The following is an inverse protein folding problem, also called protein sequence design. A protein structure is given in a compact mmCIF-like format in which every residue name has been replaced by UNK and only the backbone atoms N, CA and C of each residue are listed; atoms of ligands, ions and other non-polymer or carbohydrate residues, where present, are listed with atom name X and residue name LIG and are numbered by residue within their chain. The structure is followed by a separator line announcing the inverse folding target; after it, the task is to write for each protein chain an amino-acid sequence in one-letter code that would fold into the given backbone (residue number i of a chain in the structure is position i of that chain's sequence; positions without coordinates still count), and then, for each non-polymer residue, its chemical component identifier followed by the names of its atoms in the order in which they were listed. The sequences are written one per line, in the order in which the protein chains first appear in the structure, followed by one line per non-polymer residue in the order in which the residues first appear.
data_IF_036068190281
#
_entry.id   IF_036068190281
#
_cell.length_a   1.000
_cell.length_b   1.000
_cell.length_c   1.000
_cell.angle_alpha   90.00
_cell.angle_beta   90.00
_cell.angle_gamma   90.00
#
_symmetry.space_group_name_H-M   'P 1'
#
loop_
_entity.id
_entity.type
_entity.pdbx_description
1 polymer ?
#
# COMPACT_ATOMS: atom_id res chain seq x y z
N UNK A 1 -3.34 32.67 -66.13
CA UNK A 1 -2.52 31.51 -65.21
C UNK A 1 -1.95 32.50 -64.48
N UNK A 2 -2.41 31.36 -62.96
CA UNK A 2 -1.39 31.72 -62.35
C UNK A 2 -2.13 30.90 -61.25
N UNK A 3 -2.06 29.63 -60.90
CA UNK A 3 -2.79 28.27 -60.32
C UNK A 3 -1.76 28.71 -59.06
N UNK A 4 -2.53 28.95 -57.48
CA UNK A 4 -2.27 28.56 -56.61
C UNK A 4 -3.17 27.65 -55.63
N UNK A 5 -2.74 26.53 -55.74
CA UNK A 5 -2.74 25.48 -54.67
C UNK A 5 -2.90 25.60 -53.32
N UNK A 6 -3.40 25.82 -52.84
CA UNK A 6 -3.14 25.71 -50.90
C UNK A 6 -3.73 24.12 -50.80
N UNK A 7 -2.14 23.78 -50.56
CA UNK A 7 -2.12 22.11 -50.08
C UNK A 7 -2.09 22.43 -48.45
N UNK A 8 -3.33 21.88 -47.76
CA UNK A 8 -3.27 22.11 -46.25
C UNK A 8 -2.92 20.74 -46.16
N UNK A 9 -1.74 20.53 -45.60
CA UNK A 9 -0.71 19.82 -44.87
C UNK A 9 -1.75 19.26 -43.22
N UNK A 10 -2.91 18.56 -43.12
CA UNK A 10 -3.22 18.05 -42.16
C UNK A 10 -2.20 16.92 -41.01
N UNK A 11 -1.63 17.52 -39.74
CA UNK A 11 -0.77 17.42 -38.85
C UNK A 11 -1.67 16.09 -38.20
N UNK A 12 -1.59 14.81 -38.54
CA UNK A 12 -2.20 13.85 -37.63
C UNK A 12 -1.42 13.59 -36.58
N UNK A 13 -1.80 14.15 -35.52
CA UNK A 13 -0.90 13.92 -34.14
C UNK A 13 -1.54 12.19 -33.75
N UNK A 14 -1.30 11.55 -33.92
CA UNK A 14 -0.87 10.06 -33.36
C UNK A 14 -0.50 10.14 -31.94
N UNK A 15 -1.35 10.43 -31.04
CA UNK A 15 -1.19 10.56 -29.45
C UNK A 15 -1.22 8.88 -29.38
N UNK A 16 0.15 8.27 -29.63
CA UNK A 16 0.88 7.11 -28.70
C UNK A 16 0.49 7.22 -27.69
N UNK A 17 -0.69 6.95 -26.98
CA UNK A 17 -0.61 6.26 -25.76
C UNK A 17 0.05 4.96 -25.85
N UNK A 18 1.29 5.39 -24.94
CA UNK A 18 2.00 3.93 -24.71
C UNK A 18 1.58 3.19 -23.59
N UNK A 19 0.69 2.45 -23.91
CA UNK A 19 0.16 1.78 -23.16
C UNK A 19 1.11 0.73 -21.92
N UNK A 20 1.63 1.67 -21.26
CA UNK A 20 2.01 1.29 -20.15
C UNK A 20 1.06 0.32 -19.08
N UNK A 21 1.34 -1.18 -18.87
CA UNK A 21 0.72 -2.21 -18.34
C UNK A 21 1.02 -1.67 -16.64
N UNK A 22 -0.62 -1.20 -16.48
CA UNK A 22 -0.77 -0.47 -15.20
C UNK A 22 -0.02 -1.44 -14.14
N UNK A 23 0.90 -0.98 -13.27
CA UNK A 23 1.46 -1.01 -11.97
C UNK A 23 0.55 -1.79 -11.67
N UNK A 24 0.66 -3.23 -10.14
CA UNK A 24 0.03 -3.39 -8.99
C UNK A 24 -0.45 -2.64 -8.02
N UNK A 25 0.03 -1.20 -7.77
CA UNK A 25 -0.70 -0.54 -7.01
C UNK A 25 -2.23 0.36 -7.80
N UNK A 26 -1.84 0.58 -9.00
CA UNK A 26 -2.71 0.78 -9.35
C UNK A 26 -3.97 0.12 -10.14
N UNK A 27 -3.77 -1.11 -9.87
CA UNK A 27 -4.93 -2.27 -9.90
C UNK A 27 -5.70 -2.44 -8.39
N UNK A 28 -4.89 -2.01 -7.49
CA UNK A 28 -5.31 -1.96 -6.08
C UNK A 28 -6.54 -0.56 -6.11
N UNK A 29 -5.96 0.43 -6.63
CA UNK A 29 -6.54 1.77 -6.51
C UNK A 29 -7.94 1.89 -7.73
N UNK A 30 -7.78 0.92 -8.37
CA UNK A 30 -8.92 0.41 -9.12
C UNK A 30 -10.15 -0.54 -8.53
N UNK A 31 -9.85 -0.94 -8.03
CA UNK A 31 -10.47 -2.16 -7.16
C UNK A 31 -10.86 -1.73 -6.17
N UNK A 32 -10.05 -0.12 -5.39
CA UNK A 32 -10.91 0.48 -4.21
C UNK A 32 -11.87 1.57 -4.12
N UNK A 33 -13.23 1.65 -3.93
CA UNK A 33 -14.12 1.97 -4.06
C UNK A 33 -13.79 3.48 -3.21
N UNK A 34 -14.31 4.70 -3.76
CA UNK A 34 -14.23 6.04 -3.11
C UNK A 34 -14.68 6.65 -2.23
N UNK A 35 -15.98 5.31 -2.02
CA UNK A 35 -16.85 5.35 -1.35
C UNK A 35 -16.18 4.56 0.09
N UNK A 36 -15.12 3.80 0.26
CA UNK A 36 -13.76 3.86 1.16
C UNK A 36 -13.90 5.02 1.44
N UNK A 37 -14.08 5.63 2.17
CA UNK A 37 -13.85 7.12 3.45
C UNK A 37 -12.46 6.98 3.63
N UNK A 38 -10.99 7.55 3.39
CA UNK A 38 -9.72 7.51 3.56
C UNK A 38 -9.36 6.10 4.04
N UNK A 39 -9.12 5.46 3.06
CA UNK A 39 -8.82 3.87 3.25
C UNK A 39 -7.21 3.99 3.85
N UNK A 40 -6.91 3.47 4.67
CA UNK A 40 -5.28 2.53 4.70
C UNK A 40 -5.16 1.47 3.91
N UNK A 41 -4.30 1.38 3.23
CA UNK A 41 -3.89 0.47 1.98
C UNK A 41 -2.61 0.19 2.06
N UNK A 42 -2.18 -1.31 2.98
CA UNK A 42 -0.84 -1.36 2.91
C UNK A 42 -1.20 -2.42 2.03
N UNK A 43 0.31 -2.87 1.12
CA UNK A 43 0.53 -3.47 -0.28
C UNK A 43 2.02 -4.12 -0.08
N UNK A 44 2.15 -4.75 -0.84
CA UNK A 44 3.31 -5.90 -0.72
C UNK A 44 3.34 -6.30 -1.88
N UNK A 45 4.18 -6.43 -2.82
CA UNK A 45 4.43 -6.87 -4.33
C UNK A 45 6.01 -8.40 -4.09
N UNK A 46 5.30 -9.27 -3.93
CA UNK A 46 5.64 -10.72 -3.17
C UNK A 46 6.38 -11.42 -4.69
N UNK A 47 5.92 -10.97 -5.89
CA UNK A 47 7.11 -11.75 -6.91
C UNK A 47 8.45 -10.63 -6.99
N UNK A 48 8.54 -9.54 -6.78
CA UNK A 48 9.61 -8.27 -6.86
C UNK A 48 10.46 -8.65 -5.48
N UNK A 49 9.73 -9.36 -4.41
CA UNK A 49 10.12 -9.76 -2.98
C UNK A 49 11.28 -10.93 -3.61
N UNK A 50 10.59 -11.93 -3.95
CA UNK A 50 10.98 -12.95 -4.37
C UNK A 50 12.17 -12.87 -5.42
N UNK A 51 12.35 -12.36 -6.61
CA UNK A 51 13.09 -11.57 -7.55
C UNK A 51 14.43 -11.50 -6.90
N UNK A 52 14.45 -10.45 -5.72
CA UNK A 52 15.32 -9.39 -4.90
C UNK A 52 16.41 -11.35 -4.54
N UNK A 53 15.65 -11.79 -4.05
CA UNK A 53 16.02 -13.43 -3.23
C UNK A 53 16.59 -14.12 -4.22
N UNK A 54 16.30 -14.33 -5.47
CA UNK A 54 16.88 -14.97 -6.24
C UNK A 54 15.37 -16.26 -5.73
N UNK A 55 14.55 -16.21 -5.58
CA UNK A 55 13.25 -16.89 -5.01
C UNK A 55 12.16 -17.25 -6.45
N UNK A 56 12.78 -16.70 -7.27
CA UNK A 56 11.39 -16.42 -8.71
C UNK A 56 10.65 -18.46 -8.95
N UNK A 57 10.67 -19.27 -8.58
CA UNK A 57 10.65 -20.61 -8.52
C UNK A 57 9.51 -20.74 -7.35
N UNK A 58 9.86 -19.85 -6.46
CA UNK A 58 9.22 -20.61 -5.25
C UNK A 58 7.18 -20.42 -5.41
N UNK A 59 7.05 -21.57 -4.81
CA UNK A 59 5.17 -22.00 -4.80
C UNK A 59 5.20 -22.73 -3.38
N UNK A 60 3.83 -22.35 -3.04
CA UNK A 60 3.27 -23.40 -1.81
C UNK A 60 3.63 -24.48 -2.04
N UNK A 61 3.75 -25.25 -3.09
CA UNK A 61 4.14 -26.58 -3.40
C UNK A 61 5.95 -26.78 -2.67
N UNK A 62 6.64 -26.20 -2.93
CA UNK A 62 7.85 -26.15 -2.31
C UNK A 62 8.44 -26.37 -1.27
N UNK A 63 9.50 -27.05 -0.63
CA UNK A 63 9.98 -27.13 1.13
C UNK A 63 9.67 -26.39 2.19
N UNK A 64 9.54 -26.47 3.01
CA UNK A 64 8.24 -25.24 4.17
C UNK A 64 9.81 -24.33 4.33
N UNK A 65 10.73 -25.02 4.42
CA UNK A 65 12.21 -24.43 4.58
C UNK A 65 12.39 -23.35 3.87
N UNK A 66 12.14 -23.28 2.46
CA UNK A 66 12.44 -22.12 1.41
C UNK A 66 11.45 -20.98 1.40
N UNK A 67 9.93 -21.78 1.55
CA UNK A 67 8.96 -20.49 2.19
C UNK A 67 8.92 -19.98 3.26
N UNK A 68 9.62 -20.37 4.58
CA UNK A 68 10.15 -19.78 5.41
C UNK A 68 11.29 -18.78 5.63
N UNK A 69 12.36 -18.82 4.56
CA UNK A 69 13.47 -18.38 4.13
C UNK A 69 12.93 -17.17 2.98
N UNK A 70 11.97 -16.90 2.55
CA UNK A 70 11.02 -16.44 1.85
C UNK A 70 10.28 -15.43 2.93
N UNK A 71 9.30 -16.06 4.09
CA UNK A 71 8.94 -15.33 5.06
C UNK A 71 9.34 -14.16 5.89
N UNK A 72 11.04 -14.58 6.50
CA UNK A 72 12.04 -14.08 7.19
C UNK A 72 12.82 -13.26 6.54
N UNK A 73 13.06 -13.40 5.30
CA UNK A 73 13.63 -12.22 4.85
C UNK A 73 12.77 -10.78 4.39
N UNK A 74 11.25 -11.27 5.11
CA UNK A 74 10.55 -9.70 4.74
C UNK A 74 10.50 -9.47 6.30
N UNK A 75 11.76 -9.83 7.16
CA UNK A 75 11.79 -9.24 8.68
C UNK A 75 13.12 -8.65 9.06
N UNK A 76 14.06 -9.54 7.70
CA UNK A 76 15.77 -9.07 7.81
C UNK A 76 16.24 -8.12 6.49
N UNK A 77 15.46 -8.28 5.74
CA UNK A 77 16.11 -7.22 4.42
C UNK A 77 14.79 -6.53 3.61
N UNK A 78 13.75 -7.48 3.69
CA UNK A 78 12.42 -6.43 3.17
C UNK A 78 11.01 -6.48 3.92
N UNK A 79 10.36 -5.69 3.36
CA UNK A 79 9.42 -5.65 4.34
C UNK A 79 8.01 -5.59 3.62
N UNK A 80 7.08 -6.72 4.28
CA UNK A 80 5.97 -6.89 3.51
C UNK A 80 4.62 -6.18 4.84
N UNK A 81 4.29 -5.01 4.31
CA UNK A 81 3.20 -4.41 5.13
C UNK A 81 1.85 -5.01 4.56
N UNK A 82 1.68 -6.09 4.05
CA UNK A 82 0.94 -7.06 4.18
C UNK A 82 1.02 -8.58 3.47
N UNK A 83 0.71 -9.51 4.46
CA UNK A 83 1.38 -10.13 4.64
C UNK A 83 -0.36 -11.45 4.99
N UNK A 84 -1.57 -11.98 3.66
CA UNK A 84 -2.27 -12.44 4.10
C UNK A 84 -1.52 -14.10 4.02
N UNK A 85 -1.83 -14.46 5.50
CA UNK A 85 -1.94 -16.39 5.88
C UNK A 85 -0.69 -16.38 6.08
N UNK A 86 0.40 -15.30 5.97
CA UNK A 86 1.96 -15.50 6.29
C UNK A 86 2.11 -16.30 7.60
N UNK A 87 1.15 -15.69 8.90
CA UNK A 87 1.24 -16.31 10.01
C UNK A 87 0.97 -18.12 10.30
N UNK A 88 0.21 -18.63 9.18
CA UNK A 88 -0.22 -19.51 9.43
C UNK A 88 0.12 -20.17 7.96
N UNK A 89 1.42 -20.09 7.43
CA UNK A 89 2.16 -20.69 6.35
C UNK A 89 2.76 -22.05 6.35
N UNK A 90 2.79 -22.43 7.82
CA UNK A 90 3.27 -23.91 7.89
C UNK A 90 1.24 -25.04 7.42
N UNK A 91 0.50 -24.29 7.52
CA UNK A 91 -0.77 -25.09 7.28
C UNK A 91 -1.62 -24.19 6.08
N UNK A 92 -1.54 -23.53 5.53
CA UNK A 92 -2.57 -22.39 4.66
C UNK A 92 -2.04 -23.55 3.14
N UNK A 93 -0.92 -23.82 3.34
CA UNK A 93 -1.04 -24.57 1.68
C UNK A 93 -1.55 -25.98 1.29
N UNK A 94 -1.49 -26.43 2.55
CA UNK A 94 -2.35 -27.85 2.54
C UNK A 94 -3.99 -27.79 2.98
N UNK A 95 -4.51 -26.83 4.05
CA UNK A 95 -5.75 -26.35 3.57
C UNK A 95 -6.31 -26.06 2.48
N UNK A 96 -5.72 -24.79 1.80
CA UNK A 96 -6.42 -24.26 0.63
C UNK A 96 -6.31 -24.03 -0.44
N UNK A 97 -4.91 -24.88 -0.88
CA UNK A 97 -3.92 -25.07 -1.66
C UNK A 97 -3.00 -24.14 -2.47
N UNK A 98 -2.87 -22.80 -1.75
CA UNK A 98 -1.88 -21.80 -1.57
C UNK A 98 -1.44 -21.10 -0.48
N UNK A 99 -0.31 -20.49 -0.70
CA UNK A 99 -0.09 -19.83 0.74
C UNK A 99 0.59 -18.19 -0.07
N UNK A 100 1.33 -17.73 0.84
CA UNK A 100 2.41 -15.81 0.37
C UNK A 100 3.02 -16.52 -0.86
N UNK A 101 3.90 -17.72 -0.85
CA UNK A 101 4.56 -18.10 -2.18
C UNK A 101 4.20 -18.09 -3.26
N UNK A 102 2.71 -17.98 -3.77
CA UNK A 102 2.40 -17.91 -4.84
C UNK A 102 1.56 -16.76 -4.93
N UNK A 103 2.01 -15.62 -3.98
CA UNK A 103 0.92 -14.46 -4.66
C UNK A 103 2.12 -13.45 -5.36
N UNK A 104 1.48 -13.22 -6.52
CA UNK A 104 2.46 -12.39 -7.39
C UNK A 104 2.84 -10.68 -6.37
N UNK A 105 1.40 -10.07 -6.31
CA UNK A 105 0.96 -9.09 -5.30
C UNK A 105 0.00 -9.51 -4.01
N UNK A 106 -0.04 -8.82 -3.34
CA UNK A 106 -1.56 -8.30 -2.71
C UNK A 106 -2.04 -7.11 -1.79
N UNK A 107 -2.47 -6.49 -1.52
CA UNK A 107 -2.88 -5.36 -0.70
C UNK A 107 -3.96 -5.65 0.65
N UNK A 108 -3.79 -4.89 1.77
CA UNK A 108 -5.01 -5.05 2.98
C UNK A 108 -5.35 -3.56 2.82
N UNK A 109 -6.12 -3.60 3.03
CA UNK A 109 -7.09 -2.18 2.86
C UNK A 109 -8.10 -2.38 4.07
N UNK A 110 -7.69 -1.67 5.49
CA UNK A 110 -7.90 -1.08 6.68
C UNK A 110 -9.11 0.45 6.31
N UNK A 111 -9.98 -0.13 6.91
CA UNK A 111 -11.41 0.64 6.94
C UNK A 111 -12.36 0.96 8.40
N UNK A 112 -12.76 2.34 8.52
CA UNK A 112 -13.09 2.57 9.06
C UNK A 112 -14.63 1.70 9.63
N UNK A 113 -15.39 1.82 8.79
CA UNK A 113 -16.52 0.47 9.34
C UNK A 113 -17.09 -0.43 8.53
N UNK A 114 -15.78 -0.94 8.07
CA UNK A 114 -15.71 -2.70 7.65
C UNK A 114 -14.53 -3.20 8.07
N UNK A 115 -14.59 -4.89 8.40
CA UNK A 115 -13.12 -5.57 8.69
C UNK A 115 -11.90 -5.41 7.30
N UNK A 116 -11.18 -5.57 7.62
CA UNK A 116 -10.19 -5.09 6.77
C UNK A 116 -10.54 -6.22 5.81
N UNK A 117 -10.19 -5.66 4.28
CA UNK A 117 -10.55 -6.32 3.13
C UNK A 117 -8.99 -6.53 2.39
N UNK A 118 -9.05 -8.02 1.94
CA UNK A 118 -7.56 -8.13 0.99
C UNK A 118 -7.91 -8.51 -0.47
N UNK A 119 -6.95 -7.88 -1.02
CA UNK A 119 -6.87 -8.23 -2.21
C UNK A 119 -5.43 -9.19 -2.56
N UNK A 120 -5.57 -10.16 -3.11
CA UNK A 120 -4.65 -11.03 -3.34
C UNK A 120 -4.25 -11.55 -4.92
N UNK A 121 -3.63 -11.10 -5.46
CA UNK A 121 -3.50 -11.85 -6.97
C UNK A 121 -2.53 -12.94 -6.61
N UNK A 122 -2.86 -14.10 -7.44
CA UNK A 122 -1.85 -15.23 -7.11
C UNK A 122 -1.53 -15.40 -8.38
N UNK A 123 -0.50 -16.41 -8.62
CA UNK A 123 0.59 -16.75 -9.55
C UNK A 123 0.21 -17.45 -10.43
N UNK A 124 0.29 -18.13 -11.78
CA UNK A 124 -0.02 -18.65 -12.46
C UNK A 124 -0.56 -20.63 -11.94
N UNK A 125 0.07 -20.96 -11.25
CA UNK A 125 0.32 -22.24 -10.76
C UNK A 125 -1.03 -22.48 -9.82
N UNK A 126 -1.32 -21.38 -8.85
CA UNK A 126 -2.30 -21.81 -8.51
C UNK A 126 -3.71 -22.12 -9.24
N UNK A 127 -4.18 -23.46 -8.93
CA UNK A 127 -5.51 -23.96 -9.35
C UNK A 127 -6.72 -23.49 -8.51
N UNK A 128 -7.27 -22.75 -9.24
CA UNK A 128 -8.57 -21.52 -9.12
C UNK A 128 -9.82 -22.65 -8.86
N UNK A 129 -9.93 -23.32 -9.65
CA UNK A 129 -10.92 -24.50 -10.06
C UNK A 129 -10.67 -25.39 -8.11
N UNK A 130 -10.05 -25.91 -7.94
CA UNK A 130 -9.48 -26.58 -7.02
C UNK A 130 -9.39 -25.83 -5.56
N UNK A 131 -9.36 -24.58 -6.06
CA UNK A 131 -9.66 -23.71 -4.39
C UNK A 131 -11.54 -22.80 -4.59
N UNK A 132 -11.85 -23.21 -5.52
CA UNK A 132 -13.34 -23.41 -5.58
C UNK A 132 -14.17 -24.24 -5.21
N UNK A 133 -13.56 -25.49 -5.20
CA UNK A 133 -14.33 -26.48 -4.85
C UNK A 133 -13.63 -27.02 -3.59
N UNK A 134 -12.84 -26.35 -2.94
CA UNK A 134 -12.23 -26.38 -1.51
C UNK A 134 -13.23 -25.78 -0.69
N UNK A 135 -13.75 -24.48 -1.22
CA UNK A 135 -14.85 -23.84 -0.73
C UNK A 135 -15.93 -24.52 -0.78
N UNK A 136 -16.48 -25.41 -1.61
CA UNK A 136 -17.83 -26.15 -1.50
C UNK A 136 -17.79 -27.34 -0.62
N UNK A 137 -16.26 -27.52 -0.44
CA UNK A 137 -16.45 -28.96 0.10
C UNK A 137 -16.69 -28.74 2.07
N UNK A 138 -16.53 -27.21 1.63
CA UNK A 138 -16.46 -26.59 3.17
C UNK A 138 -17.27 -26.21 3.61
N UNK A 139 -18.74 -26.40 3.08
CA UNK A 139 -20.27 -25.70 2.77
C UNK A 139 -20.64 -24.24 3.27
N UNK A 140 -19.35 -23.82 1.98
CA UNK A 140 -19.68 -22.43 1.12
C UNK A 140 -21.10 -22.38 0.28
N UNK A 141 -21.96 -21.40 0.78
CA UNK A 141 -22.38 -21.03 -0.15
C UNK A 141 -22.36 -20.29 -1.76
N UNK A 142 -22.41 -20.58 -2.59
CA UNK A 142 -21.77 -19.68 -3.92
C UNK A 142 -22.83 -19.16 -4.05
N UNK A 143 -22.70 -17.79 -4.51
CA UNK A 143 -23.51 -16.86 -5.64
C UNK A 143 -22.88 -16.32 -6.73
N UNK A 144 -23.20 -16.02 -7.73
CA UNK A 144 -22.86 -14.95 -8.70
C UNK A 144 -23.20 -13.98 -8.75
N UNK A 145 -22.19 -12.89 -8.43
CA UNK A 145 -22.30 -11.28 -8.46
C UNK A 145 -21.59 -10.54 -9.41
N UNK A 146 -22.38 -9.87 -10.69
CA UNK A 146 -21.51 -9.48 -11.32
C UNK A 146 -20.80 -9.94 -12.25
N UNK A 147 -21.12 -11.80 -12.99
CA UNK A 147 -20.59 -12.69 -13.30
C UNK A 147 -19.36 -13.33 -12.45
N UNK A 148 -18.92 -12.46 -11.07
CA UNK A 148 -18.40 -13.40 -10.46
C UNK A 148 -18.70 -14.27 -9.47
N UNK A 149 -17.96 -15.04 -9.26
CA UNK A 149 -18.18 -16.14 -7.99
C UNK A 149 -18.02 -16.02 -6.66
N UNK A 150 -18.63 -15.58 -5.97
CA UNK A 150 -18.74 -15.37 -4.70
C UNK A 150 -18.90 -16.59 -3.55
N UNK A 151 -18.01 -17.03 -2.78
CA UNK A 151 -18.49 -17.78 -1.23
C UNK A 151 -18.59 -16.98 -0.18
N UNK A 152 -19.43 -17.51 0.44
CA UNK A 152 -19.67 -16.80 1.62
C UNK A 152 -19.91 -17.90 2.44
N UNK A 153 -19.63 -18.18 3.86
CA UNK A 153 -19.64 -18.73 4.94
C UNK A 153 -20.01 -18.13 6.08
N UNK A 154 -21.33 -18.99 6.87
CA UNK A 154 -21.29 -18.24 8.88
C UNK A 154 -20.37 -18.48 9.32
N UNK A 155 -19.82 -17.25 10.27
CA UNK A 155 -18.83 -17.48 10.87
C UNK A 155 -19.08 -19.07 11.98
N UNK A 156 -17.87 -19.72 11.68
CA UNK A 156 -17.86 -21.04 12.61
C UNK A 156 -16.67 -21.56 13.04
N UNK A 157 -16.28 -20.93 14.65
CA UNK A 157 -15.37 -21.03 15.05
C UNK A 157 -14.94 -22.78 15.13
N UNK A 158 -16.03 -23.49 14.70
CA UNK A 158 -15.71 -24.64 15.28
C UNK A 158 -14.90 -25.62 13.88
N UNK A 159 -15.43 -24.76 13.08
CA UNK A 159 -14.47 -25.66 11.81
C UNK A 159 -12.65 -25.13 11.70
N UNK A 160 -12.03 -26.41 11.76
CA UNK A 160 -10.70 -26.74 11.49
C UNK A 160 -10.06 -26.26 10.73
N UNK A 161 -10.68 -25.78 9.35
CA UNK A 161 -10.07 -25.09 7.58
C UNK A 161 -9.85 -23.69 8.49
N UNK A 162 -11.10 -23.12 9.33
CA UNK A 162 -10.76 -21.76 9.63
C UNK A 162 -9.32 -20.69 10.59
N UNK A 163 -8.58 -22.26 11.69
CA UNK A 163 -7.82 -22.26 11.95
C UNK A 163 -6.17 -22.19 11.46
N UNK A 164 -6.59 -22.14 9.92
CA UNK A 164 -5.80 -22.43 8.98
C UNK A 164 -5.44 -21.35 8.01
N UNK A 165 -6.24 -20.31 8.20
CA UNK A 165 -6.47 -18.94 7.52
C UNK A 165 -6.79 -17.42 8.39
N UNK A 166 -6.90 -16.28 7.76
CA UNK A 166 -7.84 -15.28 8.55
C UNK A 166 -9.11 -15.08 8.22
N UNK A 167 -9.78 -15.00 9.23
CA UNK A 167 -11.30 -14.52 8.89
C UNK A 167 -12.00 -13.63 8.03
N UNK A 168 -11.01 -13.13 7.07
CA UNK A 168 -10.99 -12.98 5.65
C UNK A 168 -11.51 -13.27 4.34
N UNK A 169 -11.68 -15.04 5.05
CA UNK A 169 -11.53 -15.83 3.85
C UNK A 169 -13.21 -16.16 3.79
N UNK A 170 -13.55 -16.00 5.01
CA UNK A 170 -15.30 -15.95 4.92
C UNK A 170 -16.23 -15.61 4.12
N UNK A 171 -15.73 -14.65 3.36
CA UNK A 171 -16.62 -14.15 2.06
C UNK A 171 -15.48 -13.96 1.23
N UNK A 172 -15.25 -14.46 0.14
CA UNK A 172 -14.26 -14.71 -0.53
C UNK A 172 -14.59 -14.72 -2.47
N UNK A 173 -14.69 -13.46 -3.40
CA UNK A 173 -14.76 -13.33 -4.53
C UNK A 173 -13.60 -14.27 -4.92
N UNK A 174 -13.61 -15.07 -6.17
CA UNK A 174 -12.64 -15.54 -7.15
C UNK A 174 -12.95 -15.23 -8.86
N UNK A 175 -12.01 -14.09 -9.03
CA UNK A 175 -12.05 -13.44 -10.47
C UNK A 175 -11.17 -14.72 -11.33
N UNK A 176 -11.70 -15.51 -11.94
CA UNK A 176 -10.72 -16.63 -12.44
C UNK A 176 -9.99 -16.48 -13.66
N UNK A 177 -10.44 -15.01 -14.22
CA UNK A 177 -8.83 -14.33 -15.84
C UNK A 177 -8.46 -13.42 -15.14
N UNK A 178 -8.65 -12.83 -13.89
CA UNK A 178 -7.83 -11.98 -13.28
C UNK A 178 -6.63 -12.88 -12.43
N UNK A 179 -6.54 -13.92 -11.85
CA UNK A 179 -6.43 -14.25 -10.70
C UNK A 179 -6.18 -14.05 -9.75
N UNK A 180 -7.45 -13.19 -9.20
CA UNK A 180 -7.56 -11.94 -8.03
C UNK A 180 -8.64 -13.07 -7.23
N UNK A 181 -7.78 -13.05 -5.72
CA UNK A 181 -8.94 -12.85 -4.65
C UNK A 181 -9.36 -11.78 -3.60
N UNK A 182 -10.89 -11.63 -4.14
CA UNK A 182 -11.13 -10.63 -2.95
C UNK A 182 -11.88 -11.10 -1.73
N UNK A 183 -11.30 -10.86 -0.50
CA UNK A 183 -11.50 -11.83 0.71
C UNK A 183 -11.92 -10.81 1.69
N UNK A 184 -13.21 -10.52 2.72
CA UNK A 184 -13.38 -9.85 3.97
C UNK A 184 -14.24 -10.72 4.72
N UNK A 185 -14.34 -10.37 5.91
CA UNK A 185 -15.12 -11.32 6.99
C UNK A 185 -16.74 -10.90 6.90
N UNK A 186 -16.69 -9.35 6.53
CA UNK A 186 -17.87 -8.87 5.76
C UNK A 186 -18.22 -9.17 4.37
N UNK A 187 -19.25 -9.43 3.76
CA UNK A 187 -20.33 -10.06 2.63
C UNK A 187 -20.03 -7.86 1.87
N UNK A 188 -20.63 -6.95 2.46
CA UNK A 188 -20.77 -5.99 2.20
C UNK A 188 -19.00 -5.27 1.14
N UNK A 189 -18.03 -5.37 2.14
CA UNK A 189 -16.76 -5.08 1.12
C UNK A 189 -16.41 -6.01 0.14
N UNK A 190 -16.53 -7.29 -0.39
CA UNK A 190 -16.46 -7.95 -1.36
C UNK A 190 -17.32 -7.04 -2.49
N UNK A 191 -18.45 -7.20 -1.68
CA UNK A 191 -19.70 -6.87 -2.68
C UNK A 191 -19.53 -4.80 -3.45
N UNK A 192 -18.81 -4.28 -2.33
CA UNK A 192 -18.50 -2.80 -2.60
C UNK A 192 -16.76 -2.73 -4.28
N UNK A 193 -16.17 -3.99 -4.07
CA UNK A 193 -15.06 -3.93 -4.62
C UNK A 193 -15.49 -4.39 -5.94
N UNK A 194 -16.62 -5.94 -6.09
CA UNK A 194 -16.89 -6.18 -7.01
C UNK A 194 -17.91 -4.91 -7.85
N UNK A 195 -18.52 -4.19 -7.46
CA UNK A 195 -19.44 -3.48 -7.97
C UNK A 195 -18.07 -1.78 -8.49
N UNK A 196 -16.82 -1.64 -8.15
CA UNK A 196 -15.88 -0.78 -8.28
C UNK A 196 -15.50 -1.20 -9.52
N UNK A 197 -15.07 -2.57 -9.73
CA UNK A 197 -14.62 -3.61 -11.17
C UNK A 197 -15.57 -3.15 -11.90
N UNK A 198 -16.57 -3.05 -11.60
CA UNK A 198 -17.89 -3.36 -12.77
C UNK A 198 -17.77 -1.86 -13.37
N UNK A 199 -17.25 -0.86 -12.26
CA UNK A 199 -17.83 0.15 -13.22
C UNK A 199 -18.88 0.98 -12.78
N UNK A 200 -19.85 0.29 -11.70
CA UNK A 200 -21.13 0.98 -10.63
C UNK A 200 -20.87 1.57 -9.79
N UNK A 201 -19.76 1.83 -8.97
CA UNK A 201 -18.96 2.85 -8.24
C UNK A 201 -17.70 3.63 -8.62
N UNK A 202 -17.18 4.56 -8.63
CA UNK A 202 -16.36 5.25 -8.69
C UNK A 202 -14.82 4.56 -7.58
N UNK A 203 -13.90 4.64 -8.27
CA UNK A 203 -12.18 3.96 -7.92
C UNK A 203 -11.50 4.93 -7.38
N UNK A 204 -10.70 4.42 -6.47
CA UNK A 204 -9.27 6.08 -6.19
C UNK A 204 -8.54 5.82 -7.63
N UNK A 205 -8.55 5.22 -8.49
CA UNK A 205 -7.61 4.86 -9.34
C UNK A 205 -8.30 6.33 -10.56
N UNK A 206 -9.48 6.82 -10.64
CA UNK A 206 -9.94 7.85 -11.16
C UNK A 206 -10.10 9.19 -10.73
N UNK A 207 -9.31 8.91 -9.20
CA UNK A 207 -8.91 10.28 -8.25
C UNK A 207 -7.21 10.61 -8.98
N UNK A 208 -6.85 11.71 -9.46
CA UNK A 208 -5.52 11.68 -10.23
C UNK A 208 -4.73 11.98 -9.28
N UNK A 209 -4.69 12.50 -7.88
CA UNK A 209 -3.85 12.66 -7.27
C UNK A 209 -3.62 11.13 -6.35
N UNK A 210 -4.38 10.30 -6.23
CA UNK A 210 -4.34 9.01 -5.95
C UNK A 210 -3.72 8.09 -6.93
N UNK A 211 -3.97 8.26 -7.85
CA UNK A 211 -2.68 7.71 -8.96
C UNK A 211 -1.68 7.80 -9.14
N UNK A 212 -1.28 9.51 -9.19
CA UNK A 212 -0.08 9.81 -8.58
C UNK A 212 0.76 9.66 -7.74
N UNK A 213 0.09 9.15 -6.52
CA UNK A 213 1.14 8.16 -5.42
C UNK A 213 1.75 7.38 -5.83
N UNK A 214 0.14 6.30 -6.60
CA UNK A 214 0.76 4.91 -6.97
C UNK A 214 1.69 4.99 -7.92
N UNK A 215 1.76 5.91 -8.94
CA UNK A 215 2.85 5.96 -10.05
C UNK A 215 4.31 6.74 -9.57
N UNK A 216 4.40 6.78 -8.12
CA UNK A 216 5.40 7.20 -7.33
C UNK A 216 6.36 5.72 -6.83
N UNK A 217 5.19 5.26 -6.44
CA UNK A 217 5.33 3.83 -5.69
C UNK A 217 5.61 2.73 -6.52
N UNK A 218 5.48 2.84 -7.73
CA UNK A 218 5.43 1.60 -8.89
C UNK A 218 6.85 0.83 -9.03
N UNK A 219 7.62 1.39 -7.77
CA UNK A 219 8.77 0.57 -8.24
C UNK A 219 9.16 -0.31 -7.23
N UNK A 220 8.02 0.16 -5.85
CA UNK A 220 7.87 -0.02 -4.63
C UNK A 220 7.71 -1.58 -4.34
N UNK A 221 8.84 -2.19 -3.05
CA UNK A 221 8.44 -4.03 -3.10
C UNK A 221 7.30 -3.95 -1.71
N UNK A 222 6.85 -3.18 -1.22
CA UNK A 222 5.96 -3.00 -0.27
C UNK A 222 5.85 -1.52 -0.60
N UNK A 223 4.49 -1.17 0.19
CA UNK A 223 3.70 0.06 0.23
C UNK A 223 2.64 0.40 1.63
N UNK A 224 2.62 1.56 2.07
CA UNK A 224 1.42 1.83 2.88
C UNK A 224 0.74 3.57 1.95
N UNK A 225 -0.37 3.53 2.05
CA UNK A 225 -1.23 4.35 1.26
C UNK A 225 -2.24 5.27 2.39
N UNK A 226 -1.98 6.25 2.35
CA UNK A 226 -3.06 7.01 3.31
C UNK A 226 -3.66 7.86 2.58
N UNK A 227 -5.11 7.62 1.52
CA UNK A 227 -5.90 8.47 0.95
C UNK A 227 -6.63 9.38 1.79
N UNK A 228 -7.00 10.55 1.43
CA UNK A 228 -8.05 11.35 1.40
C UNK A 228 -7.67 12.87 2.19
N UNK A 229 -8.50 13.62 2.98
CA UNK A 229 -7.90 14.79 3.42
C UNK A 229 -7.83 14.62 5.01
N UNK A 230 -8.44 13.56 5.48
CA UNK A 230 -8.25 12.67 6.66
C UNK A 230 -7.04 12.35 7.16
N UNK A 231 -6.54 11.92 6.10
CA UNK A 231 -4.77 11.48 6.59
C UNK A 231 -3.88 12.58 6.84
N UNK A 232 -4.15 14.17 6.37
CA UNK A 232 -3.56 14.92 7.13
C UNK A 232 -4.12 15.13 8.47
N UNK A 233 -5.47 15.94 8.92
CA UNK A 233 -6.13 16.15 9.55
C UNK A 233 -5.37 14.75 10.57
N UNK A 234 -5.31 14.10 10.31
CA UNK A 234 -4.95 12.85 11.48
C UNK A 234 -3.70 13.03 12.21
N UNK A 235 -2.58 13.83 11.43
CA UNK A 235 -1.42 14.40 11.86
C UNK A 235 -1.32 15.95 12.35
N UNK A 236 -2.71 16.04 13.02
CA UNK A 236 -2.15 17.69 13.49
C UNK A 236 -1.67 18.29 14.38
N UNK A 237 -0.29 19.26 14.16
CA UNK A 237 0.44 19.39 15.00
C UNK A 237 0.27 20.33 16.11
N UNK A 238 -0.44 20.45 16.48
CA UNK A 238 -1.37 20.59 18.04
C UNK A 238 -1.36 19.40 18.87
N UNK A 239 -2.22 18.33 18.53
CA UNK A 239 -1.96 16.73 18.59
C UNK A 239 -0.54 15.79 19.24
N UNK A 240 0.56 16.40 17.78
CA UNK A 240 1.40 15.58 18.07
C UNK A 240 2.36 16.61 19.59
N UNK A 241 2.20 18.06 19.39
CA UNK A 241 2.95 18.68 20.57
C UNK A 241 2.19 18.60 21.82
N UNK A 242 1.05 18.46 21.99
CA UNK A 242 0.66 18.04 23.53
C UNK A 242 0.52 16.02 23.29
N UNK A 243 1.02 15.58 22.72
CA UNK A 243 1.70 14.00 22.99
C UNK A 243 2.87 14.34 23.65
N UNK A 244 4.11 15.20 22.51
CA UNK A 244 5.35 15.46 23.25
C UNK A 244 5.28 15.99 24.89
N UNK A 245 4.39 17.14 24.93
CA UNK A 245 4.92 17.56 25.91
C UNK A 245 4.39 16.68 27.11
N UNK A 246 3.41 16.17 27.28
CA UNK A 246 2.94 14.92 28.29
C UNK A 246 3.65 13.89 28.43
N UNK A 247 5.02 13.85 27.89
CA UNK A 247 6.25 12.90 28.35
C UNK A 247 7.17 13.64 28.59
N UNK A 248 7.31 13.48 29.85
CA UNK A 248 8.69 14.34 29.96
C UNK A 248 9.81 13.03 30.08
N UNK A 249 11.24 13.91 29.63
CA UNK A 249 11.64 14.90 29.52
C UNK A 249 11.16 15.71 28.09
N UNK A 250 10.75 17.16 28.41
CA UNK A 250 10.04 18.50 27.13
C UNK A 250 11.48 18.28 26.48
N UNK A 251 12.33 18.11 26.14
CA UNK A 251 13.26 18.59 25.34
C UNK A 251 13.31 18.34 24.36
N UNK A 252 12.22 16.90 23.88
CA UNK A 252 11.92 16.87 22.56
C UNK A 252 10.87 17.84 21.99
N UNK A 253 10.02 18.07 22.75
CA UNK A 253 9.00 18.80 22.60
C UNK A 253 9.05 20.36 22.66
N UNK A 254 10.34 21.01 23.17
CA UNK A 254 10.62 22.42 22.78
C UNK A 254 11.73 22.41 21.65
N UNK A 255 12.39 21.53 21.25
CA UNK A 255 13.19 21.25 19.95
C UNK A 255 12.16 21.35 19.12
N UNK A 256 11.08 19.96 18.73
CA UNK A 256 10.16 20.20 17.60
C UNK A 256 9.36 21.44 17.64
N UNK A 257 8.80 22.37 19.04
CA UNK A 257 8.33 23.22 19.03
C UNK A 257 8.75 24.50 18.04
N UNK A 258 10.38 24.75 18.42
CA UNK A 258 11.23 25.82 17.54
C UNK A 258 11.47 25.31 16.56
N UNK A 259 11.44 24.16 16.01
CA UNK A 259 11.55 23.71 14.63
C UNK A 259 10.74 24.31 13.81
N UNK A 260 9.18 23.85 14.29
CA UNK A 260 8.11 24.40 13.90
C UNK A 260 7.64 26.11 13.07
N UNK A 261 8.26 26.72 14.97
CA UNK A 261 8.13 28.35 14.94
C UNK A 261 9.69 28.71 13.68
N UNK A 262 10.68 28.14 13.28
CA UNK A 262 11.65 28.44 12.55
C UNK A 262 11.36 28.76 11.11
N UNK A 263 10.40 27.63 10.37
CA UNK A 263 9.64 27.16 9.40
C UNK A 263 8.59 28.09 9.18
N UNK A 264 8.51 28.59 7.47
CA UNK A 264 7.02 28.18 6.67
C UNK A 264 5.96 27.88 7.13
N UNK A 265 4.78 28.45 7.43
CA UNK A 265 3.99 27.34 7.48
C UNK A 265 3.62 26.61 6.81
N UNK A 266 3.43 25.17 7.44
CA UNK A 266 3.23 23.85 5.94
C UNK A 266 1.49 24.43 5.52
N UNK A 267 1.64 23.57 4.12
CA UNK A 267 -0.05 23.54 3.76
C UNK A 267 -0.53 22.02 4.33
N UNK A 268 -1.64 22.11 3.78
CA UNK A 268 -2.40 20.56 4.56
C UNK A 268 -2.38 19.72 3.19
N UNK A 269 -2.19 18.79 3.28
CA UNK A 269 -1.54 17.54 2.03
C UNK A 269 -2.74 17.19 2.22
N UNK A 270 -3.28 16.16 0.50
CA UNK A 270 -4.82 15.20 0.55
C UNK A 270 -4.24 13.69 0.60
N UNK A 271 -3.10 13.52 0.46
CA UNK A 271 -2.35 11.89 0.68
C UNK A 271 -1.23 11.81 0.91
N UNK A 272 -0.73 10.61 1.70
CA UNK A 272 -0.14 10.07 2.38
C UNK A 272 0.66 8.88 1.47
N UNK A 273 1.92 8.82 1.29
CA UNK A 273 2.21 7.29 0.96
C UNK A 273 3.65 7.07 1.70
N UNK A 274 4.01 6.01 1.81
CA UNK A 274 5.54 5.41 2.80
C UNK A 274 5.43 4.05 1.54
N UNK A 275 6.66 4.18 1.22
CA UNK A 275 7.77 2.63 0.94
C UNK A 275 8.60 2.36 0.55
N UNK A 276 9.07 1.60 -0.15
CA UNK A 276 10.25 0.96 0.05
C UNK A 276 11.03 0.55 -1.15
N UNK A 277 12.19 0.89 -2.11
CA UNK A 277 12.63 -0.01 -3.20
C UNK A 277 13.95 -0.23 -2.99
N UNK A 278 14.67 -1.20 -3.82
CA UNK A 278 15.91 -2.07 -3.77
C UNK A 278 17.04 -0.90 -4.70
N UNK A 279 17.84 -0.08 -4.13
CA UNK A 279 18.72 0.51 -5.13
C UNK A 279 20.03 -0.68 -5.01
N UNK A 280 20.78 -0.88 -5.58
CA UNK A 280 22.24 -1.63 -5.53
C UNK A 280 22.07 -2.20 -4.72
N UNK A 281 21.23 -3.18 -4.49
CA UNK A 281 21.41 -4.28 -3.02
C UNK A 281 20.90 -4.03 -1.87
N UNK A 282 20.24 -2.47 -2.04
CA UNK A 282 20.27 -2.03 -0.26
C UNK A 282 19.04 -1.17 -0.50
N UNK A 283 18.04 -1.23 0.44
CA UNK A 283 16.84 -0.75 1.11
C UNK A 283 16.31 0.69 1.31
N UNK A 284 15.58 1.07 0.09
CA UNK A 284 15.64 2.79 -0.03
C UNK A 284 14.04 3.37 0.60
N UNK A 285 14.10 3.95 1.19
CA UNK A 285 12.13 4.28 1.90
C UNK A 285 12.39 5.21 1.00
N UNK A 286 10.80 5.78 0.84
CA UNK A 286 10.20 6.76 0.10
C UNK A 286 8.94 7.10 1.27
N UNK A 287 8.87 8.32 1.14
CA UNK A 287 7.93 9.11 1.63
C UNK A 287 7.15 10.20 0.97
N UNK A 288 6.30 10.49 0.37
CA UNK A 288 5.52 10.65 -0.68
C UNK A 288 4.29 11.97 -0.13
N UNK A 289 4.27 12.97 -0.09
CA UNK A 289 2.98 13.76 0.88
C UNK A 289 2.87 14.77 -0.56
N UNK A 290 1.10 14.52 -1.10
CA UNK A 290 0.73 14.87 -2.35
C UNK A 290 -0.42 16.13 -1.85
N UNK A 291 0.12 16.98 -2.30
CA UNK A 291 -0.82 18.29 -2.49
C UNK A 291 -1.47 18.28 -3.52
N UNK A 292 -2.54 19.26 -3.59
CA UNK A 292 -3.57 19.76 -4.45
C UNK A 292 -2.84 20.58 -5.93
N UNK A 293 -1.95 21.21 -5.58
CA UNK A 293 -1.00 22.08 -6.47
C UNK A 293 0.03 22.16 -6.14
N UNK A 294 1.19 22.02 -7.32
CA UNK A 294 2.69 22.18 -6.96
C UNK A 294 3.39 23.15 -6.27
N UNK A 295 2.61 24.44 -6.71
CA UNK A 295 3.27 25.65 -5.71
C UNK A 295 2.88 25.09 -3.87
N UNK A 296 2.43 24.78 -3.48
CA UNK A 296 2.32 24.03 -1.93
C UNK A 296 3.23 22.90 -1.74
N UNK A 297 3.33 22.05 -2.71
CA UNK A 297 4.79 21.03 -2.73
C UNK A 297 5.70 21.60 -2.54
N UNK A 298 6.34 22.76 -3.81
CA UNK A 298 7.42 23.41 -3.85
C UNK A 298 8.03 24.45 -2.35
N UNK A 299 6.57 24.95 -1.79
CA UNK A 299 6.68 25.82 -0.81
C UNK A 299 7.07 24.92 0.60
N UNK A 300 6.76 23.97 1.12
CA UNK A 300 6.46 23.05 1.85
C UNK A 300 8.21 21.83 1.99
N UNK A 301 8.71 21.58 0.49
CA UNK A 301 9.84 21.05 0.33
C UNK A 301 11.19 21.02 1.33
N UNK A 302 11.30 22.51 1.54
CA UNK A 302 12.60 22.67 2.71
C UNK A 302 11.94 22.78 4.06
N UNK A 303 10.51 22.96 4.62
CA UNK A 303 9.89 22.69 5.46
C UNK A 303 9.81 21.29 6.16
N UNK A 304 9.54 20.46 5.24
CA UNK A 304 9.48 18.62 5.06
C UNK A 304 11.05 18.04 4.97
N UNK A 305 11.97 18.51 4.78
CA UNK A 305 13.34 18.06 4.47
C UNK A 305 13.62 18.28 5.66
N UNK A 306 13.85 19.81 6.47
CA UNK A 306 14.03 19.72 8.02
C UNK A 306 13.34 19.09 8.65
N UNK A 307 11.98 18.80 8.95
CA UNK A 307 11.22 18.36 9.69
C UNK A 307 11.73 16.57 9.98
N UNK A 308 12.07 16.51 8.61
CA UNK A 308 12.27 14.84 8.50
C UNK A 308 13.55 14.23 9.15
N UNK A 309 14.95 15.33 8.94
CA UNK A 309 16.18 15.44 9.24
C UNK A 309 16.43 16.09 10.87
N UNK A 310 15.36 16.37 11.15
CA UNK A 310 15.74 17.43 12.51
C UNK A 310 14.49 17.07 13.47
N UNK A 311 13.84 16.16 13.00
CA UNK A 311 12.60 15.95 13.78
C UNK A 311 12.79 14.77 14.59
N UNK A 312 11.91 14.38 15.64
CA UNK A 312 11.72 13.47 16.56
C UNK A 312 10.66 12.95 16.86
N UNK A 313 10.91 11.12 17.12
CA UNK A 313 10.20 10.55 16.70
C UNK A 313 9.29 10.59 18.36
N UNK A 314 7.83 10.16 17.89
CA UNK A 314 6.47 9.94 18.84
C UNK A 314 7.30 8.96 19.89
N UNK A 315 7.48 7.83 19.07
CA UNK A 315 7.70 6.34 19.83
C UNK A 315 9.21 6.44 20.84
N UNK A 316 10.07 6.77 20.04
CA UNK A 316 11.34 6.51 21.06
C UNK A 316 11.79 8.05 21.41
N UNK A 317 11.18 9.11 21.43
CA UNK A 317 11.44 10.16 21.96
C UNK A 317 13.12 10.93 21.15
N UNK A 318 14.13 10.25 20.24
CA UNK A 318 15.17 10.39 19.70
C UNK A 318 15.04 10.86 18.26
N UNK A 319 16.10 11.62 17.60
CA UNK A 319 16.03 12.11 16.35
C UNK A 319 15.46 10.91 15.47
N UNK A 320 14.88 10.93 14.58
CA UNK A 320 14.84 10.09 13.41
C UNK A 320 16.21 9.57 12.86
N UNK A 321 16.77 10.37 12.65
CA UNK A 321 18.74 10.38 12.20
C UNK A 321 19.25 9.28 13.21
N UNK A 322 18.84 9.43 14.44
CA UNK A 322 19.47 8.33 15.40
C UNK A 322 18.60 7.25 15.68
N UNK A 323 17.51 7.03 15.16
CA UNK A 323 17.38 5.89 15.03
C UNK A 323 16.28 4.96 13.74
N UNK A 324 15.78 5.57 13.34
CA UNK A 324 14.94 5.39 12.56
C UNK A 324 15.58 5.28 10.95
N UNK A 325 15.96 6.51 10.17
CA UNK A 325 16.11 6.96 8.79
C UNK A 325 17.22 8.23 9.18
N UNK A 326 17.63 8.13 8.06
CA UNK A 326 18.51 9.44 7.60
C UNK A 326 18.08 9.78 6.33
N UNK A 327 17.69 11.07 5.96
CA UNK A 327 17.31 11.64 4.57
C UNK A 327 18.27 11.62 3.37
N UNK A 328 18.20 11.02 2.60
CA UNK A 328 19.16 10.96 1.03
C UNK A 328 19.04 12.07 0.07
N UNK A 329 17.76 12.13 0.01
CA UNK A 329 17.25 13.22 -0.90
C UNK A 329 15.80 13.80 -0.93
N UNK A 330 15.28 14.94 -0.96
CA UNK A 330 14.20 15.49 -1.27
C UNK A 330 13.84 16.47 -2.91
N UNK A 331 12.72 16.03 -3.03
CA UNK A 331 12.33 16.35 -4.58
C UNK A 331 11.01 16.59 -4.72
N UNK A 332 10.70 17.12 -5.48
CA UNK A 332 9.18 17.50 -6.05
C UNK A 332 8.81 16.84 -7.34
N UNK A 333 8.17 15.92 -7.42
CA UNK A 333 7.72 15.35 -8.37
C UNK A 333 6.21 15.71 -8.45
N UNK A 334 5.84 16.78 -9.33
CA UNK A 334 4.26 17.11 -9.58
C UNK A 334 4.16 18.19 -8.64
N UNK A 335 2.58 17.42 -7.83
CA UNK A 335 2.49 17.67 -7.09
C UNK A 335 2.38 16.85 -5.69
N UNK A 336 3.35 16.59 -5.22
CA UNK A 336 4.29 15.67 -3.94
C UNK A 336 5.75 16.27 -3.82
N UNK A 337 5.96 16.23 -2.54
CA UNK A 337 7.07 16.62 -1.90
C UNK A 337 7.41 14.75 -1.94
N UNK A 338 8.59 14.10 -2.42
CA UNK A 338 9.35 13.21 -2.06
C UNK A 338 10.29 13.05 -1.20
N UNK A 339 10.16 12.18 0.03
CA UNK A 339 11.61 12.30 0.77
C UNK A 339 12.06 10.41 0.49
N UNK A 340 13.42 10.59 -0.26
CA UNK A 340 13.93 9.47 -0.06
C UNK A 340 14.94 9.54 0.85
N UNK A 341 14.96 8.02 1.94
CA UNK A 341 15.82 7.87 2.90
C UNK A 341 16.49 6.80 3.08
N UNK A 342 17.52 6.50 3.42
CA UNK A 342 18.02 5.29 4.05
C UNK A 342 17.65 4.84 5.70
N UNK A 343 16.90 4.22 5.62
CA UNK A 343 16.50 2.76 6.97
C UNK A 343 17.50 2.80 7.64
N UNK A 344 17.25 3.21 9.25
CA UNK A 344 18.74 2.79 9.87
C UNK A 344 18.77 1.14 10.27
N UNK A 345 19.93 0.88 9.89
CA UNK A 345 20.66 -0.58 9.89
C UNK A 345 19.75 -1.86 8.43
N UNK A 346 19.53 -0.68 6.99
CA UNK A 346 18.86 -0.93 5.68
C UNK A 346 17.81 -1.90 6.58
N UNK A 347 16.97 -1.58 7.39
CA UNK A 347 15.74 -2.12 7.70
C UNK A 347 14.61 -1.53 7.38
N UNK A 348 14.36 -1.90 6.25
CA UNK A 348 12.66 -0.84 5.22
C UNK A 348 11.61 -1.31 6.58
N UNK A 349 11.50 -2.30 7.46
CA UNK A 349 10.11 -2.17 8.31
C UNK A 349 10.28 -1.45 9.42
N UNK A 350 11.11 -0.50 9.66
CA UNK A 350 11.34 0.96 10.37
C UNK A 350 10.42 2.23 9.43
N UNK A 351 10.21 2.17 8.23
CA UNK A 351 9.83 3.00 7.44
C UNK A 351 8.19 2.89 7.66
N UNK A 352 7.31 1.60 7.71
CA UNK A 352 6.19 0.94 7.86
C UNK A 352 6.12 1.00 9.53
N UNK A 353 6.73 1.40 10.25
CA UNK A 353 6.72 0.53 11.71
C UNK A 353 6.56 2.28 12.49
N UNK A 354 6.92 3.50 11.69
CA UNK A 354 6.79 5.08 11.45
C UNK A 354 5.38 5.10 11.52
N UNK A 355 4.19 4.39 10.20
CA UNK A 355 3.43 4.65 9.59
C UNK A 355 2.10 4.01 10.54
N UNK A 356 2.48 2.83 11.03
CA UNK A 356 1.81 2.26 11.89
C UNK A 356 1.67 2.68 13.54
N UNK A 357 3.06 3.09 13.57
CA UNK A 357 3.17 3.68 15.23
C UNK A 357 2.21 5.76 15.20
N UNK A 358 1.92 6.07 14.17
CA UNK A 358 1.36 7.23 13.71
C UNK A 358 2.82 8.12 14.25
N UNK A 359 3.88 7.64 14.14
CA UNK A 359 5.18 8.64 14.32
C UNK A 359 5.64 9.06 12.68
N UNK A 360 4.96 10.37 12.45
CA UNK A 360 5.11 10.99 11.09
C UNK A 360 5.16 12.27 11.54
N UNK A 361 5.98 12.60 12.59
CA UNK A 361 6.40 14.33 12.69
C UNK A 361 6.93 15.15 11.43
N UNK A 362 7.43 14.81 10.10
CA UNK A 362 7.73 15.37 8.78
C UNK A 362 6.37 15.52 8.30
N UNK A 363 5.44 14.94 8.70
CA UNK A 363 4.11 14.79 7.69
C UNK A 363 3.10 15.49 8.70
N UNK A 364 3.36 16.57 9.30
CA UNK A 364 2.32 17.05 10.14
C UNK A 364 1.28 17.64 9.47
N UNK A 365 -0.22 18.03 9.97
CA UNK A 365 -0.71 18.76 9.45
C UNK A 365 -0.88 20.47 9.87
N UNK A 366 -0.59 21.46 9.29
CA UNK A 366 -1.08 22.73 9.68
C UNK A 366 -1.58 23.10 10.89
#
# INVERSE_FOLDING_TARGET
MADRAWLWVAVLFVLVSTGGVAGPLEDVLRLTPVLFESPFIAFTYWARIRADEGLDDLTSQSPIEERWALVRSTTERHAAPSAFGSSRLAVHAGVWGWDVADHVWEACLVLDALPPLWLVHVGPGVDLDALAARFRDRGFTREDLSGVAVFHHPLDLTADWLRATELAILNTAILFGERLLVMCSAPGGVEAVLAARAGELASWAEVPWAASLAQVLDRASGAVLLLGPATCLSFSAADVLATLIASPPNEAARRFKALLEAGPPLHPYVGFAAGYEVEDGEPVGLFVLHYLDGESARADLSARTALAEEGVSLVTRVLYREGTFTVRAASVEGTSVVLRVDPTNGQPSRVFSMVHARDLTFALCP
#
